data_IF_892883189338
#
_entry.id   IF_892883189338
#
_cell.length_a   1.000
_cell.length_b   1.000
_cell.length_c   1.000
_cell.angle_alpha   90.00
_cell.angle_beta   90.00
_cell.angle_gamma   90.00
#
_symmetry.space_group_name_H-M   'P 1'
#
loop_
_entity.id
_entity.type
_entity.pdbx_description
1 polymer ?
#
# COMPACT_ATOMS: atom_id res chain seq x y z
N UNK A 1 -5.67 -4.41 6.30
CA UNK A 1 -5.09 -3.74 5.82
C UNK A 1 -5.10 -3.98 4.30
N UNK A 2 -5.06 -3.27 3.77
CA UNK A 2 -5.00 -3.12 1.80
C UNK A 2 -4.03 -2.40 1.49
N UNK A 3 -2.72 -1.86 0.64
CA UNK A 3 -2.28 -1.40 0.12
C UNK A 3 -3.26 -0.91 -1.42
N UNK A 4 -3.14 0.82 -1.76
CA UNK A 4 -3.79 1.34 -2.79
C UNK A 4 -2.52 1.26 -3.91
N UNK A 5 -2.89 0.91 -5.27
CA UNK A 5 -2.23 2.04 -6.35
C UNK A 5 -3.27 2.87 -7.23
N UNK A 6 -2.93 4.02 -6.99
CA UNK A 6 -3.86 5.07 -8.30
C UNK A 6 -2.98 5.37 -9.40
N UNK A 7 -3.01 5.37 -10.32
CA UNK A 7 -3.05 5.63 -11.68
C UNK A 7 -3.20 7.52 -11.67
N UNK A 8 -2.82 8.24 -12.89
CA UNK A 8 -3.30 9.11 -13.23
C UNK A 8 -4.72 9.35 -13.77
N UNK A 9 -4.91 8.23 -14.02
CA UNK A 9 -6.60 8.46 -14.77
C UNK A 9 -7.55 7.68 -13.71
N UNK A 10 -7.02 7.39 -12.49
CA UNK A 10 -7.88 6.98 -11.91
C UNK A 10 -8.44 5.56 -11.30
N UNK A 11 -7.42 4.84 -12.10
CA UNK A 11 -7.37 3.08 -11.70
C UNK A 11 -6.58 2.72 -10.98
N UNK A 12 -7.56 1.95 -9.73
CA UNK A 12 -6.94 1.43 -8.50
C UNK A 12 -6.73 -0.47 -8.69
N UNK A 13 -5.80 -0.32 -8.03
CA UNK A 13 -5.14 -1.70 -7.86
C UNK A 13 -4.88 -2.11 -6.53
N UNK A 14 -5.62 -2.92 -5.70
CA UNK A 14 -5.34 -3.46 -4.75
C UNK A 14 -4.27 -4.36 -4.06
N UNK A 15 -3.57 -4.17 -2.75
CA UNK A 15 -2.88 -4.98 -2.84
C UNK A 15 -2.91 -5.57 -1.42
N UNK A 16 -3.25 -7.01 -0.73
CA UNK A 16 -2.73 -7.63 0.75
C UNK A 16 -1.46 -7.42 1.16
N UNK A 17 -1.96 -6.55 2.41
CA UNK A 17 -0.87 -6.20 2.71
C UNK A 17 -0.43 -7.78 4.46
N UNK A 18 0.72 -8.42 4.90
CA UNK A 18 0.81 -9.09 6.02
C UNK A 18 0.66 -8.39 7.00
N UNK A 19 0.33 -8.55 8.48
CA UNK A 19 1.14 -7.75 9.68
C UNK A 19 2.68 -8.31 10.02
N UNK A 20 3.10 -7.02 10.66
CA UNK A 20 4.62 -6.73 10.88
C UNK A 20 5.00 -6.32 12.56
N UNK A 21 5.87 -6.35 13.14
CA UNK A 21 5.94 -6.29 14.68
C UNK A 21 5.72 -4.81 14.78
N UNK A 22 5.63 -4.21 15.60
CA UNK A 22 5.65 -2.79 16.00
C UNK A 22 5.79 -2.52 17.59
N UNK A 23 6.90 -3.50 18.16
CA UNK A 23 6.84 -2.96 19.38
C UNK A 23 7.26 -1.81 19.89
N UNK A 24 8.07 -0.50 19.08
CA UNK A 24 7.89 0.63 19.60
C UNK A 24 6.67 1.43 19.44
N UNK A 25 5.46 0.72 18.40
CA UNK A 25 4.76 1.90 18.66
C UNK A 25 3.66 1.35 19.91
N UNK A 26 3.44 -0.06 20.01
CA UNK A 26 2.88 -0.60 21.58
C UNK A 26 3.26 0.15 23.00
N UNK A 27 5.28 0.45 22.31
CA UNK A 27 5.48 1.12 24.11
C UNK A 27 5.36 2.54 24.07
N UNK A 28 5.68 2.80 23.17
CA UNK A 28 4.98 4.31 22.76
C UNK A 28 4.03 4.61 23.48
N UNK A 29 2.62 3.92 22.86
CA UNK A 29 1.52 4.26 22.92
C UNK A 29 0.65 3.34 24.27
N UNK A 30 1.36 2.78 25.64
CA UNK A 30 1.55 1.56 26.25
C UNK A 30 -0.19 1.10 26.01
N UNK A 31 -0.05 0.25 24.84
CA UNK A 31 -1.06 -0.45 24.28
C UNK A 31 -0.69 -1.56 24.16
N UNK A 32 -0.18 -2.79 24.48
CA UNK A 32 0.24 -4.31 24.26
C UNK A 32 -0.30 -4.69 23.35
N UNK A 33 -1.97 -4.50 22.84
CA UNK A 33 -2.45 -4.95 21.85
C UNK A 33 -1.98 -4.76 20.51
N UNK A 34 -1.18 -3.68 20.54
CA UNK A 34 -0.87 -3.08 19.35
C UNK A 34 0.70 -3.42 19.00
N UNK A 35 0.97 -4.55 19.18
CA UNK A 35 2.58 -5.05 18.94
C UNK A 35 2.60 -5.43 17.45
N UNK A 36 1.63 -5.98 16.79
CA UNK A 36 1.73 -5.79 15.60
C UNK A 36 0.77 -4.96 14.78
N UNK A 37 1.11 -3.77 15.01
CA UNK A 37 0.67 -2.57 14.38
C UNK A 37 0.78 -2.55 12.84
N UNK A 38 2.39 -2.75 12.61
CA UNK A 38 2.92 -2.61 11.36
C UNK A 38 1.86 -3.72 10.28
N UNK A 39 2.53 -3.36 8.85
CA UNK A 39 1.50 -3.32 8.13
C UNK A 39 2.56 -3.27 6.46
N UNK A 40 3.26 -4.44 5.79
CA UNK A 40 4.36 -4.84 4.97
C UNK A 40 3.31 -5.77 3.75
N UNK A 41 3.76 -5.00 2.13
CA UNK A 41 3.95 -5.25 1.05
C UNK A 41 5.25 -5.06 -0.01
N UNK A 42 5.42 -6.83 -0.82
CA UNK A 42 5.95 -6.46 -1.89
C UNK A 42 4.89 -6.35 -3.30
N UNK A 43 5.24 -5.23 -4.22
CA UNK A 43 4.69 -5.31 -5.20
C UNK A 43 5.27 -5.08 -6.66
N UNK A 44 5.16 -6.09 -7.76
CA UNK A 44 6.09 -5.92 -8.57
C UNK A 44 5.55 -4.63 -9.67
N UNK A 45 6.49 -3.56 -9.47
CA UNK A 45 6.17 -2.35 -10.52
C UNK A 45 6.63 -2.42 -11.91
N UNK A 46 6.92 -3.20 -12.44
CA UNK A 46 6.99 -3.56 -13.76
C UNK A 46 6.11 -2.98 -14.81
N UNK A 47 4.71 -3.43 -14.25
CA UNK A 47 3.71 -2.69 -15.14
C UNK A 47 2.68 -1.90 -14.31
N UNK A 48 3.59 -0.65 -14.04
CA UNK A 48 3.43 0.64 -13.36
C UNK A 48 4.36 1.48 -13.66
N UNK A 49 3.68 2.19 -14.92
CA UNK A 49 4.71 3.28 -15.48
C UNK A 49 4.05 4.54 -15.57
N UNK A 50 4.87 5.66 -15.02
CA UNK A 50 4.50 7.04 -14.96
C UNK A 50 3.97 7.38 -13.07
N UNK A 51 3.16 8.10 -12.84
CA UNK A 51 2.95 8.83 -11.63
C UNK A 51 1.70 8.56 -10.93
N UNK A 52 1.88 7.67 -9.84
CA UNK A 52 1.22 6.62 -9.25
C UNK A 52 1.30 7.24 -7.61
N UNK A 53 -0.43 7.37 -7.19
CA UNK A 53 -0.40 7.35 -5.49
C UNK A 53 -0.69 6.29 -4.89
N UNK A 54 0.29 6.01 -3.69
CA UNK A 54 0.31 4.64 -3.06
C UNK A 54 -0.69 5.21 -1.69
N UNK A 55 -1.36 4.66 -1.40
CA UNK A 55 -1.86 4.96 -0.33
C UNK A 55 -2.49 3.24 0.81
N UNK A 56 -3.44 3.85 1.58
CA UNK A 56 -3.78 2.51 2.12
C UNK A 56 -5.71 2.11 1.89
N UNK A 57 -6.13 1.06 2.56
CA UNK A 57 -7.47 1.13 1.90
C UNK A 57 -8.06 -0.09 3.49
N UNK A 58 -9.24 -0.22 3.71
CA UNK A 58 -9.26 -1.43 4.56
C UNK A 58 -10.48 -1.58 3.64
N UNK A 59 -11.07 -2.85 4.16
CA UNK A 59 -12.25 -4.28 3.13
C UNK A 59 -13.10 -4.13 4.68
N UNK A 60 -14.00 -3.80 4.68
CA UNK A 60 -15.59 -3.61 5.54
C UNK A 60 -16.28 -4.55 4.92
N UNK A 61 -16.71 -6.23 5.08
CA UNK A 61 -18.14 -6.77 4.86
C UNK A 61 -17.35 -6.44 3.28
N UNK A 62 -18.35 -6.15 2.38
CA UNK A 62 -17.90 -6.38 0.84
C UNK A 62 -17.83 -5.13 0.41
N UNK A 63 -17.19 -4.19 1.65
CA UNK A 63 -16.66 -2.57 0.86
C UNK A 63 -15.14 -2.73 1.14
N UNK A 64 -14.80 -2.05 0.36
CA UNK A 64 -13.20 -1.22 0.11
C UNK A 64 -13.51 0.37 0.29
N UNK A 65 -13.09 0.89 1.40
CA UNK A 65 -12.88 1.78 1.73
C UNK A 65 -11.45 2.61 1.67
N UNK A 66 -11.18 3.86 1.21
CA UNK A 66 -10.15 4.70 1.01
C UNK A 66 -9.55 5.07 2.49
N UNK A 67 -8.43 4.96 3.00
CA UNK A 67 -7.81 5.58 4.13
C UNK A 67 -7.51 7.70 3.49
N UNK A 68 -8.22 8.38 4.03
CA UNK A 68 -7.06 9.58 3.88
C UNK A 68 -5.63 9.69 3.46
N UNK A 69 -5.06 8.61 4.70
CA UNK A 69 -3.83 8.80 4.88
C UNK A 69 -3.31 7.99 4.99
N UNK A 70 -2.29 7.29 4.61
CA UNK A 70 -1.13 8.27 4.00
C UNK A 70 -1.76 7.84 2.39
N UNK A 71 -1.04 9.15 1.85
CA UNK A 71 -1.17 9.16 0.11
C UNK A 71 0.19 9.42 0.31
N UNK A 72 0.84 8.81 -0.75
CA UNK A 72 2.20 8.82 -1.29
C UNK A 72 2.58 9.15 -2.90
N UNK A 73 2.74 10.13 -3.48
CA UNK A 73 2.87 10.29 -4.94
C UNK A 73 4.24 9.76 -5.29
N UNK A 74 4.37 8.84 -6.17
CA UNK A 74 5.77 8.29 -6.77
C UNK A 74 5.67 8.24 -7.97
N UNK A 75 7.19 8.64 -8.58
CA UNK A 75 6.86 8.08 -10.36
C UNK A 75 7.64 6.87 -10.66
N UNK A 76 6.84 6.02 -11.18
CA UNK A 76 7.24 4.92 -11.27
C UNK A 76 7.59 4.25 -12.71
N UNK A 77 8.72 3.90 -13.21
CA UNK A 77 9.91 3.94 -14.41
C UNK A 77 9.37 2.49 -14.60
N UNK A 78 8.00 1.72 -14.86
CA UNK A 78 7.99 0.77 -15.36
C UNK A 78 9.02 0.31 -16.19
N UNK A 79 9.06 -1.46 -16.30
CA UNK A 79 10.03 -2.12 -17.23
C UNK A 79 9.51 -1.49 -18.65
N UNK A 80 9.69 -0.77 -19.27
CA UNK A 80 8.67 -0.07 -20.55
C UNK A 80 8.81 -1.49 -21.62
N UNK A 81 7.87 -0.72 -22.38
CA UNK A 81 7.70 -2.42 -23.19
C UNK A 81 8.83 -3.00 -23.92
N UNK A 82 10.20 -2.47 -23.77
CA UNK A 82 11.32 -3.44 -24.10
C UNK A 82 11.97 -4.28 -23.19
N UNK A 83 11.39 -4.53 -22.26
CA UNK A 83 11.98 -5.42 -21.17
C UNK A 83 11.81 -6.89 -21.71
N UNK A 84 11.77 -7.21 -22.47
CA UNK A 84 11.47 -9.10 -22.96
C UNK A 84 12.54 -8.80 -24.30
N UNK A 85 14.22 -9.25 -24.15
CA UNK A 85 14.82 -9.98 -24.88
C UNK A 85 16.13 -10.56 -24.16
#
# INVERSE_FOLDING_TARGET
MLVVVQDDQGRRRFFTTRRTPRPDVAAHLRRPDLQMAGYATNIDVAAFAGRHTVGLAIRRGDRIELCEQPAVSVDLRGAGPDAGR
#
